data_IF_697699656674
#
_entry.id   IF_697699656674
#
_cell.length_a   1.000
_cell.length_b   1.000
_cell.length_c   1.000
_cell.angle_alpha   90.00
_cell.angle_beta   90.00
_cell.angle_gamma   90.00
#
_symmetry.space_group_name_H-M   'P 1'
#
loop_
_entity.id
_entity.type
_entity.pdbx_description
1 polymer ?
#
# COMPACT_ATOMS: atom_id res chain seq x y z
N UNK A 1 2.64 -76.15 -1.88
CA UNK A 1 3.56 -75.04 -2.75
C UNK A 1 2.73 -74.87 -3.45
N UNK A 2 2.75 -73.53 -4.21
CA UNK A 2 2.26 -73.03 -5.60
C UNK A 2 1.58 -73.17 -6.18
N UNK A 3 -0.05 -72.31 -7.16
CA UNK A 3 0.08 -70.44 -7.09
C UNK A 3 -0.94 -70.66 -7.59
N UNK A 4 -1.80 -69.16 -7.05
CA UNK A 4 -3.46 -68.83 -8.23
C UNK A 4 -2.82 -67.72 -9.05
N UNK A 5 -2.87 -68.10 -10.44
CA UNK A 5 -3.61 -67.36 -11.19
C UNK A 5 -2.71 -65.42 -11.87
N UNK A 6 -2.76 -65.79 -13.09
CA UNK A 6 -2.52 -64.23 -13.61
C UNK A 6 -4.21 -64.31 -14.29
N UNK A 7 -4.48 -62.70 -13.68
CA UNK A 7 -5.24 -61.94 -14.72
C UNK A 7 -4.47 -60.91 -14.89
N UNK A 8 -4.60 -60.22 -16.66
CA UNK A 8 -3.89 -59.13 -16.77
C UNK A 8 -5.71 -57.74 -16.73
N UNK A 9 -5.04 -56.86 -15.54
CA UNK A 9 -5.99 -55.83 -15.68
C UNK A 9 -5.56 -54.63 -16.30
N UNK A 10 -6.23 -54.40 -17.82
CA UNK A 10 -6.02 -53.38 -18.29
C UNK A 10 -6.51 -51.98 -17.78
N UNK A 11 -5.80 -51.39 -16.67
CA UNK A 11 -6.89 -50.01 -16.60
C UNK A 11 -5.73 -48.94 -17.31
N UNK A 12 -6.40 -48.62 -18.13
CA UNK A 12 -5.64 -47.51 -18.38
C UNK A 12 -5.48 -45.86 -17.92
N UNK A 13 -4.67 -45.89 -16.66
CA UNK A 13 -3.84 -44.78 -16.12
C UNK A 13 -3.62 -43.83 -16.96
N UNK A 14 -4.37 -42.39 -17.16
CA UNK A 14 -4.12 -41.53 -17.72
C UNK A 14 -2.94 -40.50 -16.67
N UNK A 15 -2.09 -40.11 -17.99
CA UNK A 15 -1.00 -39.19 -17.33
C UNK A 15 -1.45 -38.54 -16.44
N UNK A 16 -1.14 -38.66 -15.48
CA UNK A 16 -1.33 -37.41 -14.48
C UNK A 16 -0.50 -36.59 -14.44
N UNK A 17 -0.54 -35.15 -14.42
CA UNK A 17 0.08 -33.96 -14.61
C UNK A 17 0.65 -33.70 -12.59
N UNK A 18 1.14 -33.87 -12.14
CA UNK A 18 1.26 -33.93 -10.63
C UNK A 18 2.53 -32.82 -10.38
N UNK A 19 2.24 -31.77 -9.93
CA UNK A 19 2.78 -30.66 -9.69
C UNK A 19 3.15 -29.68 -8.99
N UNK A 20 4.73 -29.18 -8.39
CA UNK A 20 5.49 -29.05 -7.29
C UNK A 20 6.74 -28.58 -7.73
N UNK A 21 7.60 -27.88 -6.43
CA UNK A 21 9.25 -28.06 -7.06
C UNK A 21 10.02 -28.08 -6.02
N UNK A 22 11.16 -28.50 -5.71
CA UNK A 22 12.62 -28.29 -4.67
C UNK A 22 14.02 -28.72 -5.36
N UNK A 23 15.08 -27.71 -5.16
CA UNK A 23 16.40 -27.96 -5.14
C UNK A 23 16.82 -29.25 -4.86
N UNK A 24 17.50 -29.77 -5.91
CA UNK A 24 17.86 -31.19 -6.06
C UNK A 24 19.45 -30.44 -6.27
N UNK A 25 20.83 -31.46 -5.49
CA UNK A 25 21.97 -31.34 -5.65
C UNK A 25 22.54 -30.26 -5.11
N UNK A 26 21.92 -29.05 -4.67
CA UNK A 26 21.88 -27.86 -3.70
C UNK A 26 22.65 -27.98 -2.64
N UNK A 27 22.62 -27.23 -1.68
CA UNK A 27 22.82 -27.05 -0.58
C UNK A 27 21.95 -25.87 0.65
N UNK A 28 22.25 -25.86 1.97
CA UNK A 28 21.74 -24.80 3.13
C UNK A 28 22.10 -23.40 2.23
N UNK A 29 21.18 -22.94 2.07
CA UNK A 29 20.91 -21.41 1.84
C UNK A 29 22.38 -20.66 2.51
N UNK A 30 22.49 -19.24 2.13
CA UNK A 30 23.26 -18.16 2.91
C UNK A 30 21.71 -17.09 3.29
N UNK A 31 21.81 -17.22 4.63
CA UNK A 31 20.19 -16.77 4.25
C UNK A 31 20.60 -15.35 4.74
N UNK A 32 21.84 -14.87 4.36
CA UNK A 32 22.18 -13.22 4.56
C UNK A 32 21.58 -12.86 2.69
N UNK A 33 22.09 -13.64 1.96
CA UNK A 33 21.54 -14.08 0.54
C UNK A 33 20.05 -13.56 -0.05
N UNK A 34 19.32 -14.17 0.99
CA UNK A 34 18.14 -14.40 0.24
C UNK A 34 16.65 -13.94 1.56
N UNK A 35 17.27 -12.83 1.99
CA UNK A 35 16.56 -11.91 3.44
C UNK A 35 15.04 -11.45 2.55
N UNK A 36 14.35 -12.11 1.04
CA UNK A 36 13.89 -11.48 0.42
C UNK A 36 13.14 -12.86 0.39
N UNK A 37 13.43 -14.38 0.32
CA UNK A 37 12.62 -14.74 0.29
C UNK A 37 11.20 -15.13 1.37
N UNK A 38 10.32 -15.98 1.23
CA UNK A 38 8.99 -15.98 1.52
C UNK A 38 8.28 -17.15 1.61
N UNK A 39 8.14 -17.88 2.27
CA UNK A 39 7.07 -18.86 2.68
C UNK A 39 5.77 -18.26 2.49
N UNK A 40 5.14 -19.16 2.04
CA UNK A 40 3.34 -19.16 1.79
C UNK A 40 2.81 -20.31 2.23
N UNK A 41 1.71 -19.85 3.35
CA UNK A 41 1.69 -20.57 4.69
C UNK A 41 0.15 -20.62 5.13
N UNK A 42 -0.85 -21.63 5.11
CA UNK A 42 -2.12 -21.18 5.81
C UNK A 42 -2.24 -20.15 7.16
N UNK A 43 -3.27 -19.39 6.70
CA UNK A 43 -3.33 -18.21 7.68
C UNK A 43 -3.29 -18.57 9.26
N UNK A 44 -3.36 -19.64 9.67
CA UNK A 44 -2.96 -20.06 10.77
C UNK A 44 -2.16 -21.36 11.30
N UNK A 45 -1.26 -21.83 9.90
CA UNK A 45 -0.16 -22.64 10.24
C UNK A 45 1.14 -22.13 9.50
N UNK A 46 1.91 -22.66 9.89
CA UNK A 46 3.55 -22.74 9.33
C UNK A 46 4.32 -23.14 8.34
N UNK A 47 3.28 -24.37 7.61
CA UNK A 47 3.70 -25.56 7.13
C UNK A 47 3.71 -24.41 5.70
N UNK A 48 5.14 -24.47 5.08
CA UNK A 48 5.20 -23.95 3.67
C UNK A 48 5.09 -24.63 2.90
N UNK A 49 3.60 -24.18 1.51
CA UNK A 49 3.71 -24.88 0.20
C UNK A 49 3.42 -24.16 -0.75
N UNK A 50 4.47 -23.31 -1.32
CA UNK A 50 5.07 -22.56 -1.95
C UNK A 50 6.05 -22.21 -1.22
N UNK A 51 6.89 -21.48 -1.99
CA UNK A 51 7.60 -20.52 -1.68
C UNK A 51 7.40 -18.55 -2.52
N UNK A 52 8.04 -17.77 -2.57
CA UNK A 52 7.50 -16.34 -2.78
C UNK A 52 8.78 -15.60 -2.47
N UNK A 53 9.10 -14.55 -3.04
CA UNK A 53 9.63 -13.08 -2.80
C UNK A 53 8.97 -11.59 -2.41
N UNK A 54 9.42 -11.18 -1.35
CA UNK A 54 9.38 -9.64 -1.23
C UNK A 54 9.44 -9.03 -1.83
N UNK A 55 8.57 -8.31 -2.56
CA UNK A 55 9.49 -7.03 -3.53
C UNK A 55 9.34 -5.53 -2.57
N UNK A 56 9.05 -5.38 -1.52
CA UNK A 56 8.74 -4.05 -0.35
C UNK A 56 6.58 -3.86 -0.71
N UNK A 57 7.01 -2.35 0.48
CA UNK A 57 6.10 -2.07 0.07
C UNK A 57 4.41 -2.79 0.59
N UNK A 58 4.69 -4.39 1.52
CA UNK A 58 3.98 -5.34 1.46
C UNK A 58 3.65 -5.84 0.38
N UNK A 59 4.07 -6.24 -0.50
CA UNK A 59 4.08 -6.65 -1.68
C UNK A 59 4.81 -7.88 -1.54
N UNK A 60 4.16 -9.19 -2.48
CA UNK A 60 5.06 -10.32 -2.42
C UNK A 60 4.24 -10.99 -3.70
N UNK A 61 5.31 -11.77 -4.71
CA UNK A 61 5.59 -11.71 -5.90
C UNK A 61 6.03 -13.70 -6.05
N UNK A 62 4.71 -14.40 -6.30
CA UNK A 62 5.00 -15.98 -6.29
C UNK A 62 4.01 -16.34 -7.60
N UNK A 63 3.96 -17.58 -7.77
CA UNK A 63 3.55 -18.45 -8.81
C UNK A 63 1.78 -18.24 -8.97
N UNK A 64 0.93 -18.20 -10.19
CA UNK A 64 -0.35 -18.18 -9.92
C UNK A 64 -0.91 -19.52 -9.15
N UNK A 65 -0.15 -20.52 -9.80
CA UNK A 65 -0.74 -21.99 -9.65
C UNK A 65 -0.92 -22.07 -8.19
N UNK A 66 0.43 -21.54 -6.93
CA UNK A 66 0.38 -21.42 -5.80
C UNK A 66 -1.17 -20.94 -5.28
N UNK A 67 -1.86 -19.72 -5.91
CA UNK A 67 -3.08 -19.29 -5.25
C UNK A 67 -4.33 -19.42 -5.58
N UNK A 68 -3.91 -20.57 -7.11
CA UNK A 68 -5.36 -20.64 -7.85
C UNK A 68 -6.52 -21.25 -7.10
N UNK A 69 -7.23 -20.65 -6.70
CA UNK A 69 -8.47 -21.04 -5.83
C UNK A 69 -8.30 -20.29 -4.72
N UNK A 70 -7.48 -20.05 -3.87
CA UNK A 70 -6.79 -19.75 -2.69
C UNK A 70 -8.15 -18.32 -2.10
N UNK A 71 -8.35 -18.63 -1.08
CA UNK A 71 -8.81 -16.83 -0.83
C UNK A 71 -8.12 -16.22 0.44
N UNK A 72 -7.53 -14.52 0.15
CA UNK A 72 -6.99 -14.04 0.82
C UNK A 72 -7.20 -14.26 2.49
N UNK A 73 -8.41 -14.30 3.00
CA UNK A 73 -8.22 -14.72 4.35
C UNK A 73 -7.93 -16.29 5.03
N UNK A 74 -7.80 -17.33 3.99
CA UNK A 74 -6.84 -18.24 4.00
C UNK A 74 -5.44 -18.75 4.21
N UNK A 75 -4.74 -17.26 3.84
CA UNK A 75 -2.96 -17.52 3.52
C UNK A 75 -2.76 -16.53 4.22
N UNK A 76 -1.24 -17.15 4.61
CA UNK A 76 0.12 -15.36 5.03
C UNK A 76 1.06 -16.64 4.32
N UNK A 77 1.77 -14.90 4.81
CA UNK A 77 3.54 -15.13 4.38
C UNK A 77 3.96 -14.86 5.60
N UNK A 78 5.24 -15.56 5.71
CA UNK A 78 6.81 -15.32 6.29
C UNK A 78 7.82 -15.07 5.16
N UNK A 79 7.99 -13.39 5.53
CA UNK A 79 9.29 -13.04 4.86
C UNK A 79 10.44 -12.91 5.22
N UNK A 80 11.28 -13.52 4.78
CA UNK A 80 12.68 -13.81 5.87
C UNK A 80 12.39 -15.04 6.24
N UNK A 81 11.36 -16.18 5.85
CA UNK A 81 11.60 -17.23 7.31
C UNK A 81 12.27 -18.47 6.53
N UNK A 82 13.12 -18.91 7.04
CA UNK A 82 14.30 -19.95 6.39
C UNK A 82 14.17 -21.65 7.12
N UNK A 83 12.87 -21.46 8.04
CA UNK A 83 13.32 -22.95 8.97
C UNK A 83 11.29 -23.40 8.29
N UNK A 84 11.46 -24.78 7.85
CA UNK A 84 9.80 -25.45 7.13
C UNK A 84 9.45 -25.75 8.49
N UNK A 85 7.79 -25.43 8.77
CA UNK A 85 7.53 -25.06 9.54
C UNK A 85 7.35 -24.41 10.50
N UNK A 86 8.79 -23.82 10.68
CA UNK A 86 9.29 -22.79 12.00
C UNK A 86 8.41 -21.57 12.25
N UNK A 87 8.55 -20.74 13.23
CA UNK A 87 7.97 -19.81 13.44
C UNK A 87 8.71 -18.17 13.09
N UNK A 88 9.76 -18.23 12.36
CA UNK A 88 10.75 -17.67 11.64
C UNK A 88 10.48 -16.52 10.29
N UNK A 89 11.47 -15.60 10.77
CA UNK A 89 10.54 -14.56 9.52
C UNK A 89 9.52 -13.54 10.24
N UNK A 90 9.15 -12.54 9.18
CA UNK A 90 8.05 -11.56 9.64
C UNK A 90 6.53 -12.69 9.06
N UNK A 91 6.22 -12.90 10.01
CA UNK A 91 4.58 -13.44 9.61
C UNK A 91 3.43 -12.42 8.78
N UNK A 92 3.06 -11.90 7.98
CA UNK A 92 1.78 -11.23 7.51
C UNK A 92 0.94 -12.16 6.78
N UNK A 93 -0.19 -11.54 7.56
CA UNK A 93 -1.36 -11.97 6.64
C UNK A 93 -2.39 -11.56 4.72
N UNK A 94 -2.55 -11.48 4.26
CA UNK A 94 -2.56 -11.23 2.87
C UNK A 94 -3.65 -10.32 2.96
N UNK A 95 -4.16 -9.19 2.55
CA UNK A 95 -4.94 -8.72 2.32
C UNK A 95 -5.93 -8.74 0.49
N UNK A 96 -5.17 -8.81 -0.39
CA UNK A 96 -5.88 -9.36 -1.64
C UNK A 96 -4.64 -10.32 -2.38
N UNK A 97 -5.15 -10.87 -3.34
CA UNK A 97 -4.31 -11.71 -4.35
C UNK A 97 -4.71 -11.26 -5.72
N UNK A 98 -3.72 -10.58 -6.53
CA UNK A 98 -3.49 -10.70 -8.08
C UNK A 98 -3.37 -11.95 -8.78
N UNK A 99 -4.02 -12.57 -9.82
CA UNK A 99 -3.37 -13.31 -10.59
C UNK A 99 -3.48 -12.85 -11.64
N UNK A 100 -2.09 -13.35 -12.59
CA UNK A 100 -2.40 -12.81 -14.12
C UNK A 100 -3.65 -13.26 -14.87
N UNK A 101 -4.31 -11.90 -15.37
CA UNK A 101 -5.73 -12.73 -16.08
C UNK A 101 -6.27 -13.88 -16.88
N UNK A 102 -4.61 -13.60 -17.86
CA UNK A 102 -4.78 -14.75 -18.58
C UNK A 102 -4.01 -16.20 -18.16
N UNK A 103 -3.59 -16.00 -17.09
CA UNK A 103 -2.97 -17.84 -16.96
C UNK A 103 -3.85 -18.78 -17.32
N UNK A 104 -3.18 -19.76 -17.45
CA UNK A 104 -4.03 -21.02 -18.12
C UNK A 104 -3.10 -22.00 -17.05
N UNK A 105 -4.12 -22.36 -16.54
CA UNK A 105 -3.78 -23.94 -15.85
C UNK A 105 -3.35 -25.03 -16.04
N UNK A 106 -3.73 -25.19 -17.38
CA UNK A 106 -3.29 -26.54 -17.89
C UNK A 106 -1.70 -26.77 -18.90
N UNK A 107 -1.84 -25.42 -19.29
CA UNK A 107 0.08 -24.67 -19.76
C UNK A 107 1.10 -24.39 -19.06
N UNK A 108 0.65 -23.87 -17.68
CA UNK A 108 1.32 -22.82 -16.90
C UNK A 108 1.79 -21.23 -17.88
N UNK A 109 0.99 -20.86 -18.71
CA UNK A 109 1.45 -19.88 -19.30
C UNK A 109 0.91 -18.65 -18.35
N UNK A 110 1.72 -17.08 -18.49
CA UNK A 110 1.46 -16.10 -17.47
C UNK A 110 1.01 -16.94 -15.77
N UNK A 111 1.97 -17.91 -15.51
CA UNK A 111 2.08 -18.37 -14.03
C UNK A 111 2.42 -17.40 -13.10
N UNK A 112 2.00 -16.02 -12.84
CA UNK A 112 2.36 -15.43 -12.47
C UNK A 112 1.17 -14.65 -11.50
N UNK A 113 1.33 -14.17 -9.86
CA UNK A 113 0.93 -14.14 -8.93
C UNK A 113 1.57 -13.06 -7.91
N UNK A 114 0.82 -12.25 -7.35
CA UNK A 114 1.08 -11.13 -6.22
C UNK A 114 -0.04 -11.09 -5.30
N UNK A 115 0.60 -10.75 -4.35
CA UNK A 115 0.02 -10.87 -2.51
C UNK A 115 -0.03 -9.55 -2.03
N UNK A 116 -0.61 -8.60 -1.89
CA UNK A 116 -1.15 -7.47 -0.67
C UNK A 116 -0.96 -8.06 0.35
N UNK A 117 -0.22 -7.72 1.38
CA UNK A 117 0.01 -7.83 2.76
C UNK A 117 -1.16 -6.86 3.34
N UNK A 118 -1.78 -7.09 4.51
CA UNK A 118 -2.58 -6.60 5.15
C UNK A 118 -1.91 -5.46 6.00
N UNK A 119 -0.12 -5.45 6.50
CA UNK A 119 0.57 -4.38 6.83
C UNK A 119 1.90 -4.62 6.30
N UNK A 120 2.09 -3.53 6.33
CA UNK A 120 3.85 -3.57 5.67
C UNK A 120 4.94 -4.13 6.60
N UNK A 121 6.05 -4.52 6.18
CA UNK A 121 7.22 -4.80 7.11
C UNK A 121 8.89 -4.37 6.82
N UNK A 122 8.71 -2.72 7.65
CA UNK A 122 9.91 -1.99 7.56
C UNK A 122 11.33 -2.50 7.50
N UNK A 123 11.39 -4.01 8.51
CA UNK A 123 12.25 -4.60 8.38
C UNK A 123 12.72 -6.00 7.26
N UNK A 124 11.55 -5.75 6.54
CA UNK A 124 11.76 -6.98 5.77
C UNK A 124 12.74 -6.71 4.32
N UNK A 125 13.97 -7.35 4.08
CA UNK A 125 14.34 -7.09 2.92
C UNK A 125 14.17 -7.42 1.20
N UNK A 126 13.68 -6.78 0.57
CA UNK A 126 13.39 -6.75 -0.64
C UNK A 126 14.20 -7.49 -1.54
N UNK A 127 13.77 -7.75 -2.53
CA UNK A 127 14.64 -8.45 -3.79
C UNK A 127 14.69 -7.31 -4.93
N UNK A 128 15.55 -7.13 -5.83
CA UNK A 128 15.31 -6.05 -6.99
C UNK A 128 14.88 -7.56 -8.17
N UNK A 129 14.27 -6.66 -9.11
CA UNK A 129 13.12 -7.78 -10.48
C UNK A 129 13.77 -7.03 -11.15
N UNK A 130 14.16 -7.84 -12.43
CA UNK A 130 14.25 -7.63 -13.84
C UNK A 130 12.91 -6.14 -14.23
N UNK A 131 14.13 -5.34 -14.56
CA UNK A 131 13.27 -4.35 -15.16
C UNK A 131 13.13 -3.77 -17.09
N UNK A 132 14.54 -4.96 -17.81
CA UNK A 132 14.35 -5.60 -18.80
C UNK A 132 14.87 -6.61 -19.98
N UNK A 133 15.17 -7.54 -20.58
CA UNK A 133 15.27 -8.67 -21.10
C UNK A 133 16.18 -9.54 -20.48
N UNK A 134 15.75 -11.09 -19.89
CA UNK A 134 16.49 -11.84 -19.58
C UNK A 134 17.88 -11.54 -20.00
N UNK A 135 18.19 -11.56 -21.28
CA UNK A 135 19.27 -11.80 -22.10
C UNK A 135 20.87 -10.31 -21.91
N UNK A 136 19.75 -9.23 -20.76
CA UNK A 136 20.68 -8.04 -20.48
C UNK A 136 21.22 -8.49 -18.76
N UNK A 137 20.79 -9.68 -17.86
CA UNK A 137 21.33 -10.10 -17.15
C UNK A 137 21.97 -11.57 -16.99
N UNK A 138 21.71 -12.46 -18.33
CA UNK A 138 21.77 -13.54 -18.16
C UNK A 138 22.25 -13.96 -19.81
N UNK A 139 23.31 -14.75 -19.80
CA UNK A 139 23.34 -15.19 -20.78
C UNK A 139 23.49 -16.68 -21.22
N UNK A 140 22.97 -17.51 -21.80
CA UNK A 140 23.13 -18.71 -22.13
C UNK A 140 23.99 -19.65 -21.31
N UNK A 141 23.99 -20.38 -20.95
CA UNK A 141 24.71 -20.74 -20.05
C UNK A 141 26.14 -20.16 -18.45
N UNK A 142 25.45 -18.74 -18.34
CA UNK A 142 25.12 -18.10 -17.06
C UNK A 142 24.71 -18.94 -15.95
N UNK A 143 25.87 -18.93 -14.57
CA UNK A 143 24.88 -19.42 -13.76
C UNK A 143 23.63 -18.54 -12.88
N UNK A 144 22.32 -19.26 -12.74
CA UNK A 144 21.51 -18.69 -11.76
C UNK A 144 21.41 -19.46 -10.69
N UNK A 145 20.89 -18.73 -9.77
CA UNK A 145 20.43 -19.45 -8.67
C UNK A 145 19.12 -19.27 -7.82
N UNK A 146 18.94 -20.30 -7.28
CA UNK A 146 16.97 -20.88 -7.19
C UNK A 146 17.15 -21.45 -5.46
N UNK A 147 16.21 -20.94 -4.68
CA UNK A 147 16.07 -21.13 -3.16
C UNK A 147 14.71 -21.88 -2.78
N UNK A 148 14.44 -22.77 -1.93
CA UNK A 148 13.12 -22.78 -1.38
C UNK A 148 13.33 -24.04 -0.45
N UNK A 149 12.05 -24.59 0.10
CA UNK A 149 11.82 -25.32 1.28
C UNK A 149 10.45 -26.64 0.82
N UNK A 150 10.78 -27.41 -0.50
CA UNK A 150 10.03 -28.43 -0.99
C UNK A 150 10.69 -29.93 -0.17
N UNK A 151 10.74 -30.30 -1.45
CA UNK A 151 11.22 -32.08 -1.80
C UNK A 151 12.99 -32.07 -1.98
N UNK A 152 13.65 -32.60 -1.53
CA UNK A 152 15.54 -33.04 -1.91
C UNK A 152 15.28 -33.78 -3.06
N UNK A 153 14.55 -34.70 -3.44
CA UNK A 153 14.64 -35.73 -4.03
C UNK A 153 13.00 -35.87 -4.83
N UNK A 154 12.80 -36.21 -5.58
CA UNK A 154 11.39 -36.56 -6.29
C UNK A 154 10.61 -37.98 -5.11
N UNK A 155 9.54 -37.31 -4.53
CA UNK A 155 8.83 -37.71 -3.65
C UNK A 155 9.72 -38.01 -2.46
N UNK A 156 10.64 -37.33 -1.71
CA UNK A 156 11.42 -37.30 -0.57
C UNK A 156 10.52 -35.78 0.71
N UNK A 157 11.08 -35.96 1.52
CA UNK A 157 10.77 -35.16 2.74
C UNK A 157 11.49 -33.73 3.04
N UNK A 158 10.49 -32.43 3.52
CA UNK A 158 10.40 -31.42 3.35
C UNK A 158 11.85 -31.12 4.11
N UNK A 159 12.93 -30.24 3.90
CA UNK A 159 13.90 -29.51 4.55
C UNK A 159 13.83 -28.94 5.46
N UNK A 160 14.80 -29.09 6.72
CA UNK A 160 14.57 -27.99 7.80
C UNK A 160 15.21 -26.90 7.50
N UNK A 161 15.43 -26.69 6.42
CA UNK A 161 16.25 -25.22 6.25
C UNK A 161 16.15 -25.19 4.64
N UNK A 162 16.37 -23.46 4.58
CA UNK A 162 16.03 -22.99 3.20
C UNK A 162 17.41 -23.45 2.38
N UNK A 163 16.80 -24.30 1.21
CA UNK A 163 17.98 -24.56 0.37
C UNK A 163 18.11 -23.74 -1.08
N UNK A 164 19.42 -23.78 -1.64
CA UNK A 164 19.73 -23.29 -2.77
C UNK A 164 20.31 -24.07 -3.58
N UNK A 165 20.49 -23.90 -5.39
CA UNK A 165 21.21 -24.79 -5.87
C UNK A 165 21.60 -23.42 -7.30
N UNK A 166 22.63 -23.95 -7.55
CA UNK A 166 23.67 -22.98 -8.84
C UNK A 166 22.78 -24.23 -10.47
N UNK A 167 22.29 -23.53 -11.08
CA UNK A 167 21.55 -23.90 -12.55
C UNK A 167 22.39 -23.18 -13.54
N UNK A 168 22.60 -23.62 -14.99
CA UNK A 168 22.87 -22.78 -15.90
C UNK A 168 21.48 -22.43 -16.44
N UNK A 169 20.99 -21.07 -17.43
CA UNK A 169 19.95 -20.67 -18.14
C UNK A 169 20.35 -21.85 -19.26
N UNK A 170 19.65 -22.20 -19.92
CA UNK A 170 19.30 -22.81 -21.22
C UNK A 170 18.60 -22.20 -22.19
N UNK A 171 18.53 -22.39 -23.00
CA UNK A 171 18.13 -21.22 -24.29
C UNK A 171 16.19 -22.26 -24.86
N UNK A 172 15.59 -21.27 -24.94
CA UNK A 172 14.35 -21.95 -25.26
C UNK A 172 14.45 -22.91 -26.41
N UNK A 173 15.29 -23.28 -27.26
CA UNK A 173 15.68 -24.33 -28.33
C UNK A 173 15.75 -25.19 -28.10
N UNK A 174 16.67 -25.65 -27.13
CA UNK A 174 17.40 -26.38 -26.02
C UNK A 174 15.95 -26.93 -24.79
N UNK A 175 15.52 -26.06 -24.29
CA UNK A 175 14.18 -26.47 -23.66
C UNK A 175 12.97 -27.25 -24.58
N UNK A 176 12.72 -26.57 -25.79
CA UNK A 176 11.76 -27.22 -26.64
C UNK A 176 11.92 -28.93 -27.22
N UNK A 177 13.11 -29.01 -27.34
CA UNK A 177 13.92 -30.10 -27.73
C UNK A 177 13.62 -31.60 -26.62
N UNK A 178 13.52 -31.02 -25.54
CA UNK A 178 13.13 -31.84 -24.22
C UNK A 178 11.70 -32.28 -24.82
N UNK A 179 10.75 -31.70 -25.70
CA UNK A 179 9.56 -32.50 -25.84
C UNK A 179 8.18 -32.50 -25.33
N UNK A 180 7.35 -33.03 -25.74
CA UNK A 180 6.48 -33.43 -24.77
C UNK A 180 5.75 -31.36 -24.32
N UNK A 181 5.55 -31.72 -22.80
CA UNK A 181 4.75 -30.03 -22.44
C UNK A 181 5.88 -28.75 -22.96
N UNK A 182 7.30 -29.74 -23.08
CA UNK A 182 8.39 -28.21 -23.36
C UNK A 182 8.01 -27.64 -24.75
N UNK A 183 7.20 -28.07 -25.46
CA UNK A 183 7.17 -27.94 -26.97
C UNK A 183 7.07 -25.77 -27.05
N UNK A 184 6.05 -25.75 -26.25
CA UNK A 184 5.87 -24.24 -26.21
C UNK A 184 6.34 -23.17 -25.15
N UNK A 185 7.09 -23.57 -24.90
CA UNK A 185 7.72 -22.99 -23.63
C UNK A 185 8.81 -21.58 -24.55
N UNK A 186 8.82 -20.40 -23.87
CA UNK A 186 9.14 -19.08 -24.35
C UNK A 186 8.42 -18.12 -24.45
N UNK A 187 8.78 -16.82 -25.13
CA UNK A 187 7.92 -16.25 -24.86
C UNK A 187 7.62 -15.30 -23.72
N UNK A 188 6.92 -15.82 -22.45
CA UNK A 188 6.44 -15.73 -21.33
C UNK A 188 7.10 -16.48 -20.11
N UNK A 189 7.86 -17.69 -20.54
CA UNK A 189 8.51 -18.24 -19.20
C UNK A 189 9.90 -18.86 -20.47
N UNK A 190 11.37 -19.38 -19.44
CA UNK A 190 12.44 -20.04 -19.98
C UNK A 190 12.66 -20.87 -19.12
N UNK A 191 13.88 -21.49 -19.23
CA UNK A 191 14.47 -22.40 -18.89
C UNK A 191 15.68 -22.39 -18.35
N UNK A 192 16.00 -23.05 -17.01
CA UNK A 192 16.94 -23.43 -16.24
C UNK A 192 17.46 -24.83 -15.79
N UNK A 193 18.86 -25.58 -16.10
CA UNK A 193 18.99 -27.08 -15.56
C UNK A 193 20.20 -27.44 -16.32
N UNK A 194 20.78 -28.17 -16.12
CA UNK A 194 21.83 -29.28 -16.64
C UNK A 194 21.00 -30.16 -17.67
N UNK A 195 21.54 -30.34 -18.53
CA UNK A 195 21.29 -31.29 -19.63
C UNK A 195 21.29 -33.16 -18.76
N UNK A 196 22.28 -33.45 -18.11
CA UNK A 196 22.83 -34.24 -17.67
C UNK A 196 21.66 -34.41 -16.46
N UNK A 197 20.69 -33.63 -16.01
CA UNK A 197 20.26 -33.56 -14.98
C UNK A 197 20.53 -33.61 -13.18
N UNK A 198 20.48 -34.17 -12.15
CA UNK A 198 21.25 -34.24 -11.04
C UNK A 198 20.66 -33.04 -9.40
N UNK A 199 20.90 -31.81 -10.74
CA UNK A 199 20.38 -30.70 -10.22
C UNK A 199 19.56 -29.73 -10.85
N UNK A 200 18.09 -29.50 -10.04
CA UNK A 200 17.26 -28.61 -10.61
C UNK A 200 16.23 -28.11 -9.13
N UNK A 201 15.05 -27.80 -9.89
CA UNK A 201 13.38 -27.69 -8.58
C UNK A 201 13.30 -29.32 -8.73
N UNK A 202 12.31 -29.41 -7.90
CA UNK A 202 11.36 -30.51 -7.96
C UNK A 202 9.85 -31.11 -7.13
N UNK A 203 9.51 -30.62 -5.71
CA UNK A 203 8.56 -31.19 -5.03
C UNK A 203 7.93 -29.54 -3.63
N UNK A 204 7.37 -28.28 -3.90
CA UNK A 204 7.21 -27.69 -2.92
C UNK A 204 7.55 -25.83 -2.56
N UNK A 205 8.86 -25.74 -3.49
CA UNK A 205 9.23 -24.13 -3.86
C UNK A 205 8.54 -23.54 -5.15
N UNK A 206 7.49 -23.85 -5.51
CA UNK A 206 6.92 -23.57 -6.15
C UNK A 206 6.27 -21.54 -6.28
N UNK A 207 6.49 -20.58 -7.09
CA UNK A 207 6.51 -19.56 -6.77
C UNK A 207 7.72 -18.82 -6.16
N UNK A 208 8.80 -19.59 -5.93
CA UNK A 208 10.28 -18.87 -5.49
C UNK A 208 10.84 -18.66 -6.37
N UNK A 209 12.07 -17.56 -5.91
CA UNK A 209 12.70 -16.71 -6.81
C UNK A 209 13.69 -17.78 -7.67
N UNK A 210 14.24 -17.52 -8.60
CA UNK A 210 15.70 -17.42 -9.60
C UNK A 210 16.26 -16.30 -9.81
N UNK A 211 17.13 -16.22 -9.18
CA UNK A 211 18.11 -14.76 -9.49
C UNK A 211 19.01 -15.13 -10.00
N UNK A 212 19.97 -14.11 -10.42
CA UNK A 212 21.29 -13.78 -10.80
C UNK A 212 22.22 -12.87 -10.08
N UNK A 213 23.26 -13.50 -9.28
CA UNK A 213 24.21 -12.15 -8.59
C UNK A 213 25.76 -11.35 -9.63
N UNK A 214 24.87 -10.18 -9.65
CA UNK A 214 26.04 -9.17 -10.32
C UNK A 214 26.25 -8.37 -9.36
N UNK A 215 28.07 -8.23 -8.77
CA UNK A 215 28.57 -7.46 -8.29
C UNK A 215 28.00 -7.03 -6.92
N UNK A 216 27.25 -8.18 -6.16
CA UNK A 216 26.75 -8.04 -4.81
C UNK A 216 25.14 -7.30 -5.11
N UNK A 217 24.66 -7.06 -6.05
CA UNK A 217 23.31 -6.61 -6.49
C UNK A 217 22.73 -8.53 -7.33
N UNK A 218 21.48 -8.89 -6.48
CA UNK A 218 20.53 -10.06 -6.36
C UNK A 218 19.86 -9.40 -7.35
N UNK A 219 19.38 -9.74 -8.57
CA UNK A 219 18.27 -9.43 -9.43
C UNK A 219 17.52 -10.73 -9.11
N UNK A 220 15.79 -10.96 -9.42
CA UNK A 220 15.08 -11.65 -9.73
C UNK A 220 14.46 -12.00 -10.88
N UNK A 221 15.41 -13.14 -11.51
CA UNK A 221 14.84 -13.06 -13.27
C UNK A 221 13.75 -13.47 -13.22
N UNK A 222 12.98 -14.46 -12.38
CA UNK A 222 12.11 -15.81 -12.52
C UNK A 222 11.37 -16.03 -11.35
N UNK A 223 10.22 -16.77 -11.88
CA UNK A 223 9.54 -17.64 -10.77
C UNK A 223 9.41 -18.70 -11.23
N UNK A 224 9.75 -20.12 -10.27
CA UNK A 224 9.51 -21.26 -10.18
C UNK A 224 8.33 -21.64 -10.56
N UNK A 225 8.23 -22.46 -11.89
CA UNK A 225 6.69 -22.78 -12.14
C UNK A 225 6.90 -24.27 -12.06
N UNK A 226 6.90 -24.81 -13.26
CA UNK A 226 6.87 -26.16 -13.32
C UNK A 226 8.16 -27.05 -13.81
N UNK A 227 8.24 -28.56 -13.93
CA UNK A 227 9.08 -29.04 -14.09
C UNK A 227 8.57 -30.38 -14.65
N UNK A 228 9.52 -31.34 -15.15
CA UNK A 228 9.07 -33.37 -15.31
C UNK A 228 9.78 -33.48 -14.51
N UNK A 229 9.34 -33.82 -13.56
CA UNK A 229 10.09 -34.50 -11.99
C UNK A 229 10.81 -34.12 -11.40
N UNK A 230 12.31 -34.38 -11.14
CA UNK A 230 13.35 -33.60 -10.19
C UNK A 230 14.15 -33.92 -10.80
N UNK A 231 15.24 -32.86 -11.39
CA UNK A 231 16.79 -32.99 -11.80
C UNK A 231 16.66 -34.38 -12.56
N UNK A 232 15.97 -34.67 -13.42
CA UNK A 232 15.87 -36.03 -14.13
C UNK A 232 17.09 -35.34 -15.30
N UNK A 233 17.53 -36.39 -16.41
CA UNK A 233 18.50 -36.34 -17.25
C UNK A 233 17.27 -35.96 -18.27
N UNK A 234 17.87 -34.94 -19.69
CA UNK A 234 17.32 -34.08 -20.06
C UNK A 234 15.54 -33.39 -19.90
N UNK A 235 15.76 -33.04 -18.92
CA UNK A 235 14.54 -32.27 -18.25
C UNK A 235 14.94 -30.98 -17.84
N UNK A 236 13.96 -30.05 -17.55
CA UNK A 236 14.18 -28.46 -17.09
C UNK A 236 13.64 -28.35 -16.44
N UNK A 237 13.36 -27.33 -15.51
CA UNK A 237 12.78 -26.26 -14.70
C UNK A 237 12.38 -25.31 -15.39
N UNK A 238 11.46 -24.55 -15.71
CA UNK A 238 10.96 -23.63 -16.58
C UNK A 238 10.53 -23.12 -15.46
N UNK A 239 10.56 -21.37 -15.49
CA UNK A 239 10.49 -20.05 -14.86
C UNK A 239 9.57 -19.30 -15.39
N UNK A 240 8.75 -18.49 -15.14
CA UNK A 240 7.97 -17.67 -15.46
C UNK A 240 8.81 -16.69 -15.72
N UNK A 241 8.94 -16.02 -16.78
CA UNK A 241 9.67 -14.31 -16.91
C UNK A 241 9.32 -13.34 -16.83
N UNK A 242 10.23 -12.73 -15.27
CA UNK A 242 9.34 -11.33 -14.99
C UNK A 242 9.74 -10.44 -15.81
N UNK A 243 10.29 -10.47 -16.93
CA UNK A 243 10.57 -9.23 -17.54
C UNK A 243 9.74 -9.47 -18.86
N UNK A 244 9.53 -10.38 -19.47
CA UNK A 244 8.16 -10.68 -20.31
C UNK A 244 6.56 -10.24 -19.76
N UNK A 245 6.82 -10.43 -18.24
CA UNK A 245 5.21 -10.74 -17.65
C UNK A 245 5.38 -9.04 -16.80
N UNK A 246 6.17 -8.08 -17.37
CA UNK A 246 6.48 -7.19 -16.53
C UNK A 246 5.49 -5.88 -16.45
N UNK A 247 4.75 -6.36 -17.34
CA UNK A 247 3.75 -4.84 -18.18
C UNK A 247 2.60 -5.45 -17.33
N UNK A 248 1.72 -6.54 -16.73
CA UNK A 248 1.02 -7.06 -15.72
C UNK A 248 1.50 -6.85 -14.56
N UNK A 249 2.89 -7.27 -14.12
CA UNK A 249 3.44 -7.09 -12.66
C UNK A 249 3.34 -5.63 -12.25
N UNK A 250 4.12 -4.64 -13.31
CA UNK A 250 3.76 -3.27 -13.12
C UNK A 250 2.21 -2.37 -12.96
N UNK A 251 1.56 -3.00 -13.90
CA UNK A 251 -0.16 -2.59 -13.59
C UNK A 251 -0.48 -3.02 -12.04
N UNK A 252 0.09 -4.24 -11.23
CA UNK A 252 -0.56 -4.48 -10.09
C UNK A 252 0.37 -4.13 -9.05
N UNK A 253 1.33 -3.37 -8.77
CA UNK A 253 2.20 -2.96 -8.27
C UNK A 253 2.39 -1.33 -7.85
N UNK A 254 1.80 -1.00 -9.39
CA UNK A 254 1.67 0.57 -9.40
C UNK A 254 0.32 0.70 -9.36
N UNK A 255 -1.35 -0.16 -9.46
CA UNK A 255 -2.02 0.11 -9.39
C UNK A 255 -2.92 1.01 -7.88
N UNK A 256 -1.72 0.43 -7.29
CA UNK A 256 -2.06 0.62 -5.38
C UNK A 256 -0.87 1.60 -5.62
N UNK A 257 -0.58 2.44 -5.45
CA UNK A 257 1.30 2.86 -5.50
C UNK A 257 2.03 3.17 -4.10
N UNK A 258 2.87 2.54 -4.14
CA UNK A 258 3.67 2.48 -2.94
C UNK A 258 4.07 4.53 -2.77
N UNK A 259 3.38 5.16 -2.78
CA UNK A 259 2.87 6.70 -2.75
C UNK A 259 2.10 7.01 -2.04
N UNK A 260 1.89 8.01 -1.19
CA UNK A 260 1.02 8.42 -0.76
C UNK A 260 0.49 9.66 -1.24
N UNK A 261 -0.96 9.47 -1.85
CA UNK A 261 -1.56 10.62 -2.34
C UNK A 261 -1.74 11.46 -0.85
N UNK A 262 -1.21 12.68 -0.85
CA UNK A 262 -1.77 13.32 0.46
C UNK A 262 -1.32 15.12 0.17
N UNK A 263 -2.26 16.08 0.15
CA UNK A 263 -2.19 16.95 0.55
C UNK A 263 -2.43 17.63 1.36
N UNK A 264 -1.14 18.41 1.86
CA UNK A 264 -1.42 19.19 2.63
C UNK A 264 -1.36 21.22 2.62
N UNK A 265 -2.43 21.63 3.04
CA UNK A 265 -2.37 23.17 3.14
C UNK A 265 -2.70 24.09 4.45
N UNK A 266 -2.15 25.46 4.25
CA UNK A 266 -2.75 26.59 5.47
C UNK A 266 -4.28 25.86 5.68
N UNK A 267 -4.52 25.52 7.01
CA UNK A 267 -5.66 25.79 7.76
C UNK A 267 -6.23 26.30 8.44
N UNK A 268 -7.55 26.55 8.33
CA UNK A 268 -8.24 27.87 8.97
C UNK A 268 -7.53 29.40 10.04
N UNK A 269 -7.48 30.11 9.67
CA UNK A 269 -6.66 31.24 9.86
C UNK A 269 -7.59 32.20 10.66
N UNK A 270 -7.29 33.01 11.97
CA UNK A 270 -7.67 34.21 12.46
C UNK A 270 -6.91 35.64 12.29
N UNK A 271 -6.71 36.42 11.71
CA UNK A 271 -5.65 37.52 11.75
C UNK A 271 -6.01 38.58 12.29
N UNK A 272 -5.58 39.35 12.71
CA UNK A 272 -5.84 40.30 13.52
C UNK A 272 -6.46 41.73 13.05
N UNK A 273 -7.60 42.72 13.61
CA UNK A 273 -8.82 42.83 13.24
C UNK A 273 -7.45 44.04 12.28
N UNK A 274 -9.00 44.93 11.53
CA UNK A 274 -8.78 46.20 10.85
C UNK A 274 -10.06 46.86 10.96
N UNK A 275 -9.23 47.91 10.36
CA UNK A 275 -10.85 49.35 10.33
C UNK A 275 -11.38 48.85 8.94
N UNK A 276 -12.34 49.29 8.95
CA UNK A 276 -13.71 49.93 8.34
C UNK A 276 -12.92 50.34 6.83
N UNK A 277 -12.84 49.86 5.69
CA UNK A 277 -12.06 50.36 4.95
C UNK A 277 -10.70 50.45 4.39
N UNK A 278 -10.02 49.67 5.07
CA UNK A 278 -9.07 49.17 5.08
C UNK A 278 -8.98 47.64 4.39
N UNK A 279 -7.60 47.03 3.83
CA UNK A 279 -7.62 45.61 3.35
C UNK A 279 -6.89 44.80 4.17
N UNK A 280 -7.06 43.55 4.25
CA UNK A 280 -5.88 42.64 4.81
C UNK A 280 -5.90 41.33 3.68
N UNK A 281 -4.31 41.02 3.75
CA UNK A 281 -3.76 40.38 2.95
C UNK A 281 -3.71 38.45 3.31
N UNK A 282 -3.64 37.73 2.98
CA UNK A 282 -3.18 36.25 3.47
C UNK A 282 -2.57 35.51 2.10
N UNK A 283 -1.66 34.50 2.39
CA UNK A 283 -0.93 33.75 1.68
C UNK A 283 -1.35 32.26 1.79
N UNK A 284 -2.16 31.67 1.47
CA UNK A 284 -2.73 30.04 1.79
C UNK A 284 -1.26 29.29 0.91
N UNK A 285 -0.89 28.13 1.30
CA UNK A 285 0.04 27.43 1.17
C UNK A 285 -0.27 26.18 0.44
N UNK A 286 -0.50 25.43 -0.42
CA UNK A 286 -0.73 24.01 -0.66
C UNK A 286 1.01 23.19 -1.23
N UNK A 287 1.20 22.51 -0.61
CA UNK A 287 1.69 21.36 -0.18
C UNK A 287 1.77 19.68 -0.96
N UNK A 288 2.59 18.96 -1.51
CA UNK A 288 2.29 17.62 -1.95
C UNK A 288 2.77 17.26 -0.46
N UNK A 289 2.18 16.75 0.22
CA UNK A 289 2.68 15.98 1.58
C UNK A 289 2.62 14.07 1.28
N UNK A 290 2.49 13.71 0.03
CA UNK A 290 2.83 12.62 -0.54
C UNK A 290 4.08 12.52 -1.41
N UNK A 291 3.75 11.62 -2.00
CA UNK A 291 5.40 11.16 -2.92
C UNK A 291 4.56 10.94 -4.22
N UNK A 292 2.98 10.85 -4.94
CA UNK A 292 2.29 10.95 -6.18
C UNK A 292 2.35 12.30 -6.33
N UNK A 293 2.35 12.52 -7.33
CA UNK A 293 2.69 13.14 -8.08
C UNK A 293 0.63 14.15 -8.64
N UNK A 294 0.07 15.29 -8.51
CA UNK A 294 -1.11 15.74 -8.70
C UNK A 294 -1.05 17.61 -9.15
N UNK A 295 -1.99 17.63 -9.58
CA UNK A 295 -2.50 18.85 -10.59
C UNK A 295 -3.96 19.12 -9.99
N UNK A 296 -3.52 20.79 -9.51
CA UNK A 296 -4.45 21.35 -9.01
C UNK A 296 -5.37 22.13 -9.81
N UNK A 297 -6.89 21.73 -9.69
CA UNK A 297 -7.79 22.28 -10.74
C UNK A 297 -8.81 22.90 -9.58
N UNK A 298 -9.56 23.98 -10.27
CA UNK A 298 -10.77 24.50 -9.74
C UNK A 298 -10.03 25.62 -8.55
N UNK A 299 -9.12 26.20 -8.87
CA UNK A 299 -8.67 26.92 -7.72
C UNK A 299 -9.51 28.35 -8.06
N UNK A 300 -10.03 28.66 -6.62
CA UNK A 300 -11.30 30.23 -6.73
C UNK A 300 -10.72 30.27 -5.01
N UNK A 301 -11.01 31.79 -4.94
CA UNK A 301 -11.41 32.53 -3.45
C UNK A 301 -12.76 32.67 -3.75
N UNK A 302 -13.72 33.27 -2.66
CA UNK A 302 -14.51 33.98 -2.34
C UNK A 302 -14.86 34.39 -0.78
N UNK A 303 -15.34 35.94 -0.91
CA UNK A 303 -15.75 36.56 -0.17
C UNK A 303 -16.84 36.06 1.26
N UNK A 304 -17.12 36.52 2.46
CA UNK A 304 -18.39 35.84 3.17
C UNK A 304 -18.25 36.85 4.37
N UNK A 305 -19.48 36.59 4.84
CA UNK A 305 -19.51 37.81 6.68
C UNK A 305 -19.60 38.83 5.83
N UNK A 306 -19.16 40.14 6.40
CA UNK A 306 -18.62 41.32 6.15
C UNK A 306 -17.97 41.73 5.37
N UNK A 307 -17.72 40.84 4.30
CA UNK A 307 -16.01 40.98 3.68
C UNK A 307 -16.87 41.80 2.39
N UNK A 308 -15.76 42.20 1.99
CA UNK A 308 -15.94 42.79 0.21
C UNK A 308 -15.04 41.58 -0.47
N UNK A 309 -15.76 42.22 -2.11
CA UNK A 309 -15.41 41.09 -2.79
C UNK A 309 -13.75 40.75 -2.61
N UNK A 310 -13.27 39.21 -2.54
CA UNK A 310 -11.57 38.96 -2.33
C UNK A 310 -11.24 39.16 -3.94
N UNK A 311 -10.12 39.84 -4.08
CA UNK A 311 -8.95 39.61 -4.78
C UNK A 311 -8.21 38.95 -4.61
N UNK A 312 -7.78 37.99 -5.65
CA UNK A 312 -6.47 36.93 -5.80
C UNK A 312 -5.53 37.54 -6.18
N UNK A 313 -4.61 37.79 -5.79
CA UNK A 313 -3.08 38.19 -6.10
C UNK A 313 -2.26 37.33 -6.55
N UNK A 314 -0.96 37.16 -6.14
CA UNK A 314 -0.18 35.87 -6.77
C UNK A 314 -0.82 34.77 -6.56
N UNK A 315 -0.99 33.95 -7.66
CA UNK A 315 -1.39 32.11 -7.66
C UNK A 315 -0.09 31.77 -8.59
N UNK A 316 0.47 30.82 -7.77
CA UNK A 316 1.50 30.10 -8.10
C UNK A 316 0.58 28.22 -8.09
N UNK A 317 -0.63 28.10 -7.68
CA UNK A 317 -0.68 26.59 -7.46
C UNK A 317 -2.11 26.53 -9.07
N UNK A 318 -2.91 27.40 -9.66
CA UNK A 318 -3.40 27.25 -10.81
C UNK A 318 -3.11 26.43 -11.61
N UNK A 319 -3.69 25.44 -12.32
CA UNK A 319 -3.25 24.02 -13.52
C UNK A 319 -1.75 23.58 -13.00
N UNK A 320 -1.00 24.11 -11.79
CA UNK A 320 0.57 23.40 -11.47
C UNK A 320 0.43 22.09 -11.26
N UNK A 321 1.05 21.22 -11.48
CA UNK A 321 1.38 20.25 -11.20
C UNK A 321 2.69 19.83 -9.87
N UNK A 322 2.58 19.50 -8.97
CA UNK A 322 3.15 19.52 -7.77
C UNK A 322 3.93 17.86 -7.30
N UNK A 323 4.60 17.94 -7.62
CA UNK A 323 5.64 16.76 -7.28
C UNK A 323 6.10 16.75 -5.81
N UNK A 324 6.32 15.57 -5.57
CA UNK A 324 6.54 15.12 -4.02
C UNK A 324 7.06 16.45 -3.08
N UNK A 325 7.10 16.60 -2.36
CA UNK A 325 7.81 17.62 -1.75
C UNK A 325 7.20 19.57 -1.35
N UNK A 326 6.63 19.62 -3.15
CA UNK A 326 6.52 21.16 -3.46
C UNK A 326 5.24 21.43 -2.93
N UNK A 327 5.50 23.18 -3.15
CA UNK A 327 4.70 23.62 -2.87
C UNK A 327 4.24 25.50 -3.18
N UNK A 328 2.52 25.02 -3.27
CA UNK A 328 2.72 26.60 -4.57
C UNK A 328 2.24 27.26 -3.68
N UNK A 329 2.03 28.87 -3.99
CA UNK A 329 0.97 29.67 -2.97
C UNK A 329 0.12 30.81 -4.14
N UNK A 330 -1.35 31.07 -3.26
CA UNK A 330 -2.46 31.78 -3.32
C UNK A 330 -2.42 32.78 -2.51
N UNK A 331 -1.64 34.10 -2.80
CA UNK A 331 -2.19 35.31 -2.16
C UNK A 331 -3.77 36.21 -2.71
N UNK A 332 -4.68 35.78 -0.81
CA UNK A 332 -5.63 36.29 -1.17
C UNK A 332 -5.74 38.00 -0.59
N UNK A 333 -6.59 39.43 -1.26
CA UNK A 333 -7.01 40.30 -0.41
C UNK A 333 -8.35 40.48 -0.12
N UNK A 334 -8.97 41.01 1.04
CA UNK A 334 -9.87 41.27 1.27
C UNK A 334 -10.23 42.49 2.53
N UNK A 335 -11.41 43.52 1.83
CA UNK A 335 -11.87 43.81 3.02
C UNK A 335 -13.20 44.11 3.69
N UNK A 336 -13.47 45.30 3.67
CA UNK A 336 -15.12 45.02 4.49
C UNK A 336 -15.24 46.67 4.69
N UNK A 337 -16.89 47.02 4.18
CA UNK A 337 -17.32 48.48 3.98
C UNK A 337 -18.27 48.58 5.11
N UNK A 338 -18.05 47.51 6.48
CA UNK A 338 -19.33 47.40 7.38
C UNK A 338 -18.03 47.22 8.68
N UNK A 339 -18.55 47.36 9.98
CA UNK A 339 -18.10 46.12 11.23
C UNK A 339 -18.92 44.67 11.23
N UNK A 340 -17.71 43.71 11.58
CA UNK A 340 -18.10 42.51 11.61
C UNK A 340 -16.99 41.56 11.40
N UNK A 341 -17.36 40.19 10.98
CA UNK A 341 -16.75 39.29 10.85
C UNK A 341 -16.55 38.91 9.31
N UNK A 342 -14.97 39.46 9.00
CA UNK A 342 -14.72 39.47 7.49
C UNK A 342 -14.16 38.11 6.90
N UNK A 343 -14.23 37.46 6.12
CA UNK A 343 -13.81 36.37 5.66
C UNK A 343 -13.25 36.09 4.15
N UNK A 344 -12.31 35.55 3.87
CA UNK A 344 -12.26 35.13 2.30
C UNK A 344 -11.54 33.31 2.70
N UNK A 345 -12.18 32.55 1.80
CA UNK A 345 -12.45 31.04 1.63
C UNK A 345 -11.49 31.18 0.36
N UNK A 346 -10.69 30.21 0.81
CA UNK A 346 -10.14 29.36 -0.46
C UNK A 346 -10.22 28.10 -0.83
N UNK A 347 -10.98 27.59 -2.09
CA UNK A 347 -11.39 26.74 -2.39
C UNK A 347 -10.58 25.66 -3.50
N UNK A 348 -10.64 24.40 -3.81
CA UNK A 348 -9.81 24.10 -4.84
C UNK A 348 -10.06 22.30 -4.65
N UNK A 349 -9.41 21.39 -5.97
CA UNK A 349 -9.40 20.32 -6.05
C UNK A 349 -8.12 19.62 -6.77
N UNK A 350 -8.13 18.65 -7.47
CA UNK A 350 -6.99 17.83 -7.59
C UNK A 350 -7.73 16.92 -8.72
N UNK A 351 -6.45 16.42 -9.53
CA UNK A 351 -6.61 15.61 -10.60
C UNK A 351 -7.33 13.71 -10.22
N UNK A 352 -6.34 13.79 -8.97
CA UNK A 352 -6.05 12.48 -8.33
C UNK A 352 -7.07 12.11 -7.27
N UNK A 353 -8.58 12.92 -7.07
CA UNK A 353 -9.42 12.50 -6.47
C UNK A 353 -10.98 12.96 -6.58
N UNK A 354 -12.00 13.48 -6.05
CA UNK A 354 -12.77 13.80 -6.08
C UNK A 354 -13.43 14.43 -5.15
N UNK A 355 -12.70 14.97 -4.43
CA UNK A 355 -13.11 15.85 -2.99
C UNK A 355 -12.63 17.04 -3.35
N UNK A 356 -13.35 17.92 -2.53
CA UNK A 356 -12.52 19.14 -2.92
C UNK A 356 -11.82 19.86 -1.32
N UNK A 357 -11.47 20.45 -1.74
CA UNK A 357 -10.92 21.26 -0.40
C UNK A 357 -10.80 22.71 -0.16
N UNK A 358 -10.71 23.09 1.18
CA UNK A 358 -11.10 24.57 1.66
C UNK A 358 -10.44 24.84 2.76
N UNK A 359 -10.24 26.57 2.96
CA UNK A 359 -9.36 26.82 3.80
C UNK A 359 -9.89 28.23 3.76
N UNK A 360 -10.28 28.66 4.92
CA UNK A 360 -10.82 29.98 5.57
C UNK A 360 -9.95 30.69 6.14
N UNK A 361 -10.03 32.02 5.81
CA UNK A 361 -9.01 33.18 6.34
C UNK A 361 -9.71 34.21 7.30
N UNK A 362 -10.20 34.53 7.92
CA UNK A 362 -11.06 35.63 8.98
C UNK A 362 -10.67 36.78 9.43
N UNK A 363 -11.14 37.91 9.89
CA UNK A 363 -10.23 39.04 10.70
C UNK A 363 -11.65 39.98 10.78
N UNK A 364 -11.70 40.55 12.07
CA UNK A 364 -12.66 41.93 12.53
C UNK A 364 -12.65 43.03 11.95
N UNK A 365 -13.45 43.55 11.46
CA UNK A 365 -13.21 44.90 10.70
C UNK A 365 -14.25 45.65 11.75
N UNK A 366 -13.65 46.35 12.12
CA UNK A 366 -13.66 47.40 13.26
C UNK A 366 -14.22 48.84 12.89
N UNK A 367 -15.01 49.90 13.12
CA UNK A 367 -15.31 50.74 13.29
C UNK A 367 -14.17 52.01 13.95
N UNK A 368 -12.95 52.32 13.35
CA UNK A 368 -12.06 53.07 13.79
C UNK A 368 -12.58 53.97 15.28
N UNK A 369 -12.32 53.82 16.42
CA UNK A 369 -12.82 53.86 17.60
C UNK A 369 -12.94 55.51 17.87
N UNK A 370 -14.16 55.60 17.98
CA UNK A 370 -14.37 56.57 19.01
C UNK A 370 -13.87 56.08 20.26
N UNK A 371 -13.07 56.86 21.13
CA UNK A 371 -12.45 56.24 21.95
C UNK A 371 -13.28 55.95 23.67
N UNK A 372 -12.38 54.75 24.19
CA UNK A 372 -13.50 53.94 25.34
C UNK A 372 -13.87 53.12 25.58
N UNK A 373 -12.53 52.92 26.54
CA UNK A 373 -13.00 51.69 27.49
C UNK A 373 -12.00 49.70 26.86
N UNK A 374 -11.09 50.10 27.78
CA UNK A 374 -10.05 48.84 27.91
C UNK A 374 -11.10 47.98 28.29
N UNK A 375 -11.94 46.45 27.16
CA UNK A 375 -12.49 45.47 27.79
C UNK A 375 -11.94 44.31 27.56
N UNK A 376 -11.28 43.32 28.19
CA UNK A 376 -10.99 42.00 27.90
C UNK A 376 -11.58 40.99 27.35
N UNK A 377 -11.37 40.99 26.29
CA UNK A 377 -12.65 39.98 25.31
C UNK A 377 -11.80 38.12 25.11
N UNK A 378 -11.74 37.49 26.17
CA UNK A 378 -11.54 36.39 26.37
C UNK A 378 -12.41 35.70 25.46
N UNK A 379 -12.24 34.49 24.76
CA UNK A 379 -13.16 33.13 24.29
C UNK A 379 -12.68 32.07 25.20
N UNK A 380 -13.49 31.40 26.10
CA UNK A 380 -13.25 30.39 27.09
C UNK A 380 -12.69 29.19 26.66
N UNK A 381 -11.39 28.78 26.69
CA UNK A 381 -10.85 27.21 27.08
C UNK A 381 -10.74 27.35 28.41
N UNK A 382 -11.31 26.93 29.47
CA UNK A 382 -10.94 27.01 30.83
C UNK A 382 -10.74 28.07 31.53
N UNK A 383 -11.67 28.76 31.55
CA UNK A 383 -11.80 29.58 32.65
C UNK A 383 -13.21 29.28 33.91
N UNK A 384 -12.81 29.26 35.05
CA UNK A 384 -12.95 29.46 35.92
C UNK A 384 -14.45 30.24 36.52
N UNK A 385 -15.66 30.08 36.64
CA UNK A 385 -16.79 31.65 37.19
C UNK A 385 -16.73 32.53 36.54
N UNK A 386 -17.76 32.83 36.40
CA UNK A 386 -18.40 34.32 35.69
C UNK A 386 -19.08 34.80 36.60
N UNK A 387 -19.16 36.17 36.61
CA UNK A 387 -19.50 37.29 37.52
C UNK A 387 -20.50 38.14 37.15
N UNK A 388 -21.19 39.04 38.34
CA UNK A 388 -22.12 39.90 37.96
C UNK A 388 -21.88 41.16 36.78
N UNK A 389 -22.89 41.15 35.68
CA UNK A 389 -21.92 41.99 34.50
C UNK A 389 -21.77 41.71 33.66
N UNK A 390 -20.99 40.21 34.00
CA UNK A 390 -20.43 39.27 32.82
C UNK A 390 -21.47 38.91 31.13
N UNK A 391 -20.62 39.55 30.14
CA UNK A 391 -21.40 39.37 29.07
C UNK A 391 -20.93 38.43 28.46
N UNK A 392 -22.12 37.05 28.32
CA UNK A 392 -21.77 36.10 27.13
C UNK A 392 -22.27 35.98 25.97
N UNK A 393 -21.87 35.00 25.80
CA UNK A 393 -22.58 34.95 23.64
C UNK A 393 -22.88 33.10 24.12
N UNK A 394 -24.63 33.28 23.34
CA UNK A 394 -24.90 31.98 22.96
C UNK A 394 -24.68 31.51 22.04
N UNK A 395 -24.47 29.99 21.08
CA UNK A 395 -23.79 29.56 20.46
C UNK A 395 -24.88 30.10 18.48
N UNK A 396 -26.53 30.68 19.02
CA UNK A 396 -27.01 31.34 18.03
C UNK A 396 -26.43 32.45 17.71
N UNK A 397 -25.57 33.53 18.75
CA UNK A 397 -24.93 35.14 18.08
C UNK A 397 -25.65 35.78 19.52
N UNK A 398 -26.74 35.39 19.99
CA UNK A 398 -27.51 36.01 20.58
C UNK A 398 -26.52 36.60 22.28
N UNK A 399 -26.75 37.44 22.44
CA UNK A 399 -25.95 37.82 24.13
C UNK A 399 -26.53 38.41 25.15
N UNK A 400 -26.13 37.60 26.39
CA UNK A 400 -26.84 38.13 27.28
C UNK A 400 -25.82 38.30 28.46
N UNK A 401 -26.27 39.27 29.92
CA UNK A 401 -25.78 39.49 30.76
C UNK A 401 -25.91 38.94 32.26
N UNK A 402 -24.70 38.56 32.90
CA UNK A 402 -25.37 37.80 33.85
C UNK A 402 -25.37 38.61 35.20
N UNK A 403 -27.20 38.63 35.75
CA UNK A 403 -27.77 39.72 36.55
C UNK A 403 -27.61 39.00 37.84
N UNK A 404 -27.59 40.00 38.68
CA UNK A 404 -28.02 39.68 40.69
C UNK A 404 -29.24 39.39 40.79
N UNK A 405 -29.33 38.69 42.09
CA UNK A 405 -30.66 38.51 42.47
C UNK A 405 -31.25 39.65 42.84
N UNK A 406 -32.87 40.08 43.09
CA UNK A 406 -33.70 38.90 42.11
C UNK A 406 -33.90 38.89 40.76
N UNK A 407 -33.31 39.64 39.70
CA UNK A 407 -33.56 39.37 38.26
C UNK A 407 -33.49 38.45 37.41
N UNK A 408 -32.56 37.14 37.58
CA UNK A 408 -32.04 36.78 36.63
C UNK A 408 -30.99 37.02 35.58
N UNK A 409 -30.05 36.64 34.56
CA UNK A 409 -29.90 35.28 34.74
C UNK A 409 -28.80 35.02 35.92
N UNK A 410 -28.62 34.41 35.82
CA UNK A 410 -27.11 33.90 37.52
C UNK A 410 -26.29 32.97 36.62
N UNK A 411 -24.44 33.52 36.95
CA UNK A 411 -23.57 32.77 36.72
C UNK A 411 -22.81 32.77 37.60
N UNK A 412 -22.22 31.49 38.11
CA UNK A 412 -21.27 30.95 39.07
C UNK A 412 -20.21 29.81 38.53
N UNK A 413 -19.55 29.69 39.19
CA UNK A 413 -18.13 28.36 38.89
C UNK A 413 -19.03 26.99 40.42
N UNK A 414 -18.64 26.47 39.44
CA UNK A 414 -18.81 24.71 40.45
C UNK A 414 -20.01 24.64 41.54
N UNK A 415 -20.75 24.23 40.94
CA UNK A 415 -22.35 23.73 41.00
C UNK A 415 -22.84 22.24 40.08
N UNK A 416 -22.71 22.02 39.65
CA UNK A 416 -23.82 21.33 38.76
C UNK A 416 -24.18 21.34 37.76
N UNK A 417 -24.35 21.21 36.16
CA UNK A 417 -25.35 21.23 35.49
C UNK A 417 -24.63 22.35 34.13
N UNK A 418 -24.15 21.28 33.44
CA UNK A 418 -24.11 22.23 32.14
C UNK A 418 -25.98 21.59 31.41
N UNK A 419 -26.29 22.23 30.24
CA UNK A 419 -27.90 21.99 30.17
C UNK A 419 -28.80 21.10 30.23
N UNK A 420 -29.41 21.44 31.84
CA UNK A 420 -30.45 20.26 32.29
C UNK A 420 -31.69 20.57 33.03
N UNK A 421 -33.19 20.38 32.09
CA UNK A 421 -34.22 20.25 32.91
C UNK A 421 -35.03 21.01 33.81
N UNK A 422 -35.62 21.97 33.08
CA UNK A 422 -37.06 22.44 34.13
C UNK A 422 -37.24 23.63 34.75
N UNK A 423 -38.07 24.46 35.26
CA UNK A 423 -39.05 24.52 34.88
C UNK A 423 -40.24 25.25 34.22
N UNK A 424 -39.34 25.97 33.15
CA UNK A 424 -40.00 26.78 32.58
C UNK A 424 -39.39 27.03 30.88
N UNK A 425 -40.09 25.47 30.39
CA UNK A 425 -39.44 25.38 28.83
C UNK A 425 -40.61 24.52 28.51
N UNK A 426 -41.87 24.23 29.50
CA UNK A 426 -42.75 23.33 29.05
C UNK A 426 -42.63 22.26 28.51
N UNK A 427 -41.55 21.28 28.64
CA UNK A 427 -41.45 19.75 28.06
C UNK A 427 -40.57 19.62 27.29
N UNK A 428 -39.71 20.29 27.05
CA UNK A 428 -37.96 19.18 26.33
C UNK A 428 -36.92 18.95 26.82
N UNK A 429 -36.83 19.45 27.95
CA UNK A 429 -35.97 19.00 28.82
C UNK A 429 -36.14 18.02 29.82
N UNK A 430 -36.25 17.00 29.67
CA UNK A 430 -36.34 15.49 30.31
C UNK A 430 -35.77 14.48 30.41
N UNK A 431 -34.77 13.87 30.83
CA UNK A 431 -34.50 11.91 30.89
C UNK A 431 -33.42 11.77 29.97
N UNK A 432 -31.77 12.13 30.58
CA UNK A 432 -30.94 11.33 30.03
C UNK A 432 -30.20 12.36 29.05
#
# INVERSE_FOLDING_TARGET
MLAPMVSIGAEVQGAGFEISPRIVGGGNANTADWGFYTQIVSRYGNRSYCGASYLGDGYVLTAAHCVDGDSPSGIAVKVGGFIYNGTDGQRANVSKIYMHPNYDKRTFTNDIAVLKLTNDLPSAVKVEIADGSLSQYAGIGDTLSVAGLGRTSEGGSSPYKLQSVNVPLISDATCRAAGGSYTNVGNVAFCAGFSAGGKDSCQGDSGGPIVVNRSGVITQLGIVSWGIGCARPGKYGVYSDIAALRGWLDTVITSNPGGSYAVGYTKNQTLSSFKVGETKSHTFSIKNNGTQSFTLNNVRAVASGVATSVVVGRDTCSQTTLTADQSCQVAVEFGATQAGLAKAQLSFSTDQGTSSYQANVSADATTAGGGGGNYDHVYPQNIGSYTFGTVVLAEDGNRYQCLGFPGGLWCSAGGAYAPGTGWAWNDAWSKL
#
